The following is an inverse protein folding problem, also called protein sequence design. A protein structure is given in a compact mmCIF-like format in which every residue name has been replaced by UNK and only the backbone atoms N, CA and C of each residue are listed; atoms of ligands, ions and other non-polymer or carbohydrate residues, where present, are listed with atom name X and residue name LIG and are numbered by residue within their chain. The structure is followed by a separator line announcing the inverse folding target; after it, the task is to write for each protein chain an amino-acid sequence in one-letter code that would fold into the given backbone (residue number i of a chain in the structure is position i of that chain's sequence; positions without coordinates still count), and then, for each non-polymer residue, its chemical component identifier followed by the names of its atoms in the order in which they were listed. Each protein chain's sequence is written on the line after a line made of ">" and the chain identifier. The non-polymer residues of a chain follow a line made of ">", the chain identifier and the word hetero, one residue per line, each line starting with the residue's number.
data_IF_898561604621
#
_entry.id   IF_898561604621
#
_cell.length_a   1.000
_cell.length_b   1.000
_cell.length_c   1.000
_cell.angle_alpha   90.00
_cell.angle_beta   90.00
_cell.angle_gamma   90.00
#
_symmetry.space_group_name_H-M   'P 1'
#
loop_
_entity.id
_entity.type
_entity.pdbx_description
1 polymer ?
#
# COMPACT_ATOMS: atom_id res chain seq x y z
N UNK A 1 19.28 11.71 -10.12
CA UNK A 1 18.72 12.52 -10.14
C UNK A 1 17.30 12.14 -9.84
N UNK A 2 16.59 12.81 -8.82
CA UNK A 2 15.23 12.50 -8.47
C UNK A 2 14.38 12.78 -9.90
N UNK A 3 13.02 12.14 -9.42
CA UNK A 3 11.70 12.33 -10.58
C UNK A 3 11.62 14.03 -11.11
N UNK A 4 11.49 14.52 -12.21
CA UNK A 4 10.62 16.01 -12.19
C UNK A 4 9.94 15.17 -13.49
N UNK A 5 8.35 15.78 -13.29
CA UNK A 5 7.03 15.54 -14.03
C UNK A 5 6.95 17.03 -14.71
N UNK A 6 7.21 17.33 -15.59
CA UNK A 6 7.74 18.34 -16.28
C UNK A 6 7.84 17.77 -17.96
N UNK A 7 7.19 18.34 -18.88
CA UNK A 7 6.88 18.01 -20.37
C UNK A 7 8.41 19.37 -20.83
N UNK A 8 8.69 18.89 -21.81
CA UNK A 8 9.66 19.72 -22.78
C UNK A 8 10.47 20.56 -21.85
N UNK A 9 11.12 20.13 -21.14
CA UNK A 9 12.31 20.87 -20.48
C UNK A 9 13.68 20.47 -20.68
N UNK A 10 14.44 21.36 -20.38
CA UNK A 10 16.11 21.20 -20.59
C UNK A 10 16.62 20.35 -19.50
N UNK A 11 17.61 19.10 -19.41
CA UNK A 11 18.01 18.88 -19.09
C UNK A 11 18.90 19.41 -17.92
N UNK A 12 19.66 20.59 -18.56
CA UNK A 12 20.14 21.33 -17.41
C UNK A 12 19.11 21.71 -16.45
N UNK A 13 17.94 22.23 -16.45
CA UNK A 13 17.00 22.77 -16.00
C UNK A 13 16.59 21.30 -14.80
N UNK A 14 16.27 20.25 -15.12
CA UNK A 14 16.35 19.41 -14.52
C UNK A 14 17.34 19.19 -13.44
N UNK A 15 18.27 19.32 -13.73
CA UNK A 15 19.64 19.37 -13.12
C UNK A 15 19.48 20.12 -11.87
N UNK A 16 19.01 21.25 -12.24
CA UNK A 16 18.73 22.58 -11.40
C UNK A 16 18.20 22.27 -10.58
N UNK A 17 16.82 22.23 -10.73
CA UNK A 17 15.74 21.76 -9.53
C UNK A 17 16.32 20.91 -8.53
N UNK A 18 16.78 19.46 -9.11
CA UNK A 18 17.80 18.63 -8.52
C UNK A 18 18.75 19.35 -7.38
N UNK A 19 19.58 20.51 -7.85
CA UNK A 19 20.12 20.45 -7.03
C UNK A 19 19.75 21.82 -5.79
N UNK A 20 18.80 22.43 -5.98
CA UNK A 20 17.86 23.43 -5.13
C UNK A 20 17.68 22.30 -4.21
N UNK A 21 16.72 20.69 -4.67
CA UNK A 21 16.81 19.92 -3.74
C UNK A 21 17.32 19.38 -2.70
N UNK A 22 19.06 19.29 -3.46
CA UNK A 22 20.40 18.85 -2.52
C UNK A 22 20.42 19.91 -1.74
N UNK A 23 20.22 20.75 -2.00
CA UNK A 23 20.36 22.42 -0.98
C UNK A 23 19.77 22.05 0.52
N UNK A 24 18.27 21.82 0.36
CA UNK A 24 16.89 21.48 1.16
C UNK A 24 17.81 20.52 1.80
N UNK A 25 18.15 19.25 1.48
CA UNK A 25 18.77 17.92 2.50
C UNK A 25 20.43 18.15 2.99
N UNK A 26 21.12 19.32 2.21
CA UNK A 26 21.97 19.82 3.20
C UNK A 26 22.08 20.57 4.53
N UNK A 27 20.90 21.74 4.52
CA UNK A 27 20.66 22.29 5.15
C UNK A 27 20.14 21.26 6.41
N UNK A 28 19.36 20.82 6.10
CA UNK A 28 18.56 20.00 7.09
C UNK A 28 19.38 19.14 8.02
N UNK A 29 20.42 18.28 7.07
CA UNK A 29 21.14 17.68 7.33
C UNK A 29 22.70 18.25 8.70
N UNK A 30 23.27 19.92 8.21
CA UNK A 30 23.74 20.32 8.79
C UNK A 30 22.96 20.68 10.04
N UNK A 31 21.75 20.64 9.81
CA UNK A 31 21.17 21.45 11.12
C UNK A 31 21.25 20.52 12.08
N UNK A 32 20.59 19.06 11.82
CA UNK A 32 20.37 17.65 12.59
C UNK A 32 22.20 17.43 13.20
N UNK A 33 22.86 17.65 12.79
CA UNK A 33 24.38 17.68 12.64
C UNK A 33 24.98 18.27 13.87
N UNK A 34 24.49 19.82 13.72
CA UNK A 34 25.36 20.57 14.12
C UNK A 34 25.08 21.18 16.16
N UNK A 35 23.39 20.54 15.92
CA UNK A 35 22.95 20.22 17.23
C UNK A 35 22.84 18.93 18.13
N UNK A 36 23.44 17.93 17.93
CA UNK A 36 22.96 16.37 17.36
C UNK A 36 21.60 16.40 17.83
N UNK A 37 20.62 16.77 17.16
CA UNK A 37 19.32 16.69 17.32
C UNK A 37 17.94 16.00 16.57
N UNK A 38 18.71 14.80 16.34
CA UNK A 38 18.40 13.61 14.90
C UNK A 38 16.97 13.08 15.84
N UNK A 39 16.66 12.87 17.01
CA UNK A 39 16.21 12.24 17.39
C UNK A 39 14.90 13.46 17.71
N UNK A 40 15.14 14.72 17.42
CA UNK A 40 14.00 15.74 17.34
C UNK A 40 13.13 16.15 16.09
N UNK A 41 14.58 16.39 15.20
CA UNK A 41 14.38 16.62 13.43
C UNK A 41 14.03 15.52 12.91
N UNK A 42 14.22 14.32 13.01
CA UNK A 42 13.51 13.03 12.15
C UNK A 42 12.53 12.86 11.93
N UNK A 43 11.40 12.87 13.08
CA UNK A 43 10.13 12.86 13.16
C UNK A 43 9.38 13.83 12.22
N UNK A 44 10.32 15.05 11.85
CA UNK A 44 9.50 16.05 10.98
C UNK A 44 9.35 15.43 9.65
N UNK A 45 10.19 14.92 9.46
CA UNK A 45 9.98 14.14 8.08
C UNK A 45 10.50 12.95 7.65
N UNK A 46 9.93 12.27 8.45
CA UNK A 46 10.03 10.68 8.80
C UNK A 46 8.81 10.37 9.25
N UNK A 47 7.59 9.43 9.53
CA UNK A 47 6.37 8.65 10.04
C UNK A 47 7.50 8.67 11.58
N UNK A 48 6.83 8.93 12.26
CA UNK A 48 7.49 8.86 13.88
C UNK A 48 7.83 7.20 14.19
N UNK A 49 7.01 6.20 13.76
CA UNK A 49 6.91 5.18 14.48
C UNK A 49 8.39 4.51 13.12
N UNK A 50 9.05 4.58 12.24
CA UNK A 50 10.16 4.71 11.36
C UNK A 50 11.57 5.23 12.58
N UNK A 51 10.92 6.26 12.97
CA UNK A 51 12.17 7.08 13.72
C UNK A 51 12.28 6.42 15.27
N UNK A 52 12.16 4.96 15.22
CA UNK A 52 12.37 4.48 16.20
C UNK A 52 13.76 3.75 16.30
N UNK A 53 14.41 3.47 14.92
CA UNK A 53 15.78 2.91 14.16
C UNK A 53 16.58 4.44 13.48
N UNK A 54 16.90 5.32 14.37
CA UNK A 54 17.23 6.23 14.03
C UNK A 54 18.55 6.15 12.90
N UNK A 55 19.52 5.11 13.31
CA UNK A 55 20.41 4.31 12.29
C UNK A 55 19.58 4.38 10.69
N UNK A 56 18.78 3.76 10.85
CA UNK A 56 17.72 3.69 9.49
C UNK A 56 17.37 4.71 8.48
N UNK A 57 17.05 5.91 9.44
CA UNK A 57 16.68 7.15 9.01
C UNK A 57 17.78 7.97 8.76
N UNK A 58 18.96 8.02 9.04
CA UNK A 58 20.10 8.52 8.52
C UNK A 58 20.17 8.01 7.13
N UNK A 59 20.31 6.56 7.09
CA UNK A 59 20.90 5.72 6.22
C UNK A 59 20.14 6.27 4.87
N UNK A 60 18.87 6.06 5.07
CA UNK A 60 17.18 6.28 4.15
C UNK A 60 17.82 8.07 3.80
N UNK A 61 17.85 9.03 4.79
CA UNK A 61 17.90 10.58 4.25
C UNK A 61 19.24 10.61 3.32
N UNK A 62 20.51 9.94 3.70
CA UNK A 62 21.30 10.00 3.06
C UNK A 62 21.60 9.34 1.42
N UNK A 63 20.69 8.30 1.29
CA UNK A 63 20.51 7.72 -0.09
C UNK A 63 19.77 8.48 -0.80
N UNK A 64 18.51 9.28 -0.31
CA UNK A 64 18.20 10.47 -0.63
C UNK A 64 18.98 11.70 -1.66
N UNK A 65 19.78 11.82 -1.02
CA UNK A 65 20.30 13.17 -0.87
C UNK A 65 21.25 12.32 -2.00
N UNK A 66 22.13 11.29 -1.73
CA UNK A 66 23.19 10.93 -2.87
C UNK A 66 22.14 10.57 -4.52
N UNK A 67 20.97 10.03 -4.19
CA UNK A 67 20.42 9.91 -6.02
C UNK A 67 19.68 11.31 -6.12
N UNK A 68 19.77 12.69 -5.31
CA UNK A 68 19.66 14.04 -6.05
C UNK A 68 20.85 14.02 -6.74
N UNK A 69 21.61 14.05 -6.39
CA UNK A 69 22.97 14.32 -6.67
C UNK A 69 23.52 13.57 -8.00
N UNK A 70 23.05 12.10 -7.92
CA UNK A 70 23.98 11.67 -9.47
C UNK A 70 23.02 11.45 -10.49
N UNK A 71 23.64 11.11 -11.72
CA UNK A 71 23.02 11.48 -12.80
C UNK A 71 21.84 10.27 -13.36
N UNK A 72 21.66 9.73 -12.34
CA UNK A 72 20.56 8.28 -12.54
C UNK A 72 19.06 8.98 -12.89
N UNK A 73 18.65 8.77 -14.20
CA UNK A 73 17.23 9.57 -14.48
C UNK A 73 15.99 8.41 -14.10
N UNK A 74 15.60 8.65 -12.63
CA UNK A 74 14.51 7.85 -12.59
C UNK A 74 13.28 8.18 -12.42
N UNK A 75 12.52 7.18 -12.98
CA UNK A 75 10.93 7.18 -13.34
C UNK A 75 9.70 6.75 -11.87
N UNK A 76 10.79 6.31 -11.09
CA UNK A 76 9.73 5.82 -9.95
C UNK A 76 10.78 6.10 -9.07
N UNK A 77 10.09 6.32 -7.80
CA UNK A 77 10.57 6.18 -6.25
C UNK A 77 9.82 5.80 -5.21
N UNK A 78 10.55 5.38 -4.65
CA UNK A 78 9.27 4.45 -3.15
C UNK A 78 8.43 5.10 -2.70
N UNK A 79 7.50 4.93 -2.15
CA UNK A 79 6.64 5.83 -1.16
C UNK A 79 7.23 6.35 -0.12
N UNK A 80 8.37 5.43 0.52
CA UNK A 80 8.99 6.50 1.28
C UNK A 80 9.80 7.72 1.31
N UNK A 81 10.53 7.31 0.22
CA UNK A 81 11.15 8.23 -0.49
C UNK A 81 10.48 9.78 -0.80
N UNK A 82 9.22 9.25 -1.14
CA UNK A 82 8.07 10.25 -1.92
C UNK A 82 7.99 10.77 -0.83
N UNK A 83 7.31 10.31 0.57
CA UNK A 83 6.91 11.19 1.35
C UNK A 83 7.55 11.77 2.20
N UNK A 84 9.29 11.02 2.04
CA UNK A 84 10.57 12.15 2.88
C UNK A 84 10.63 13.09 2.23
N UNK A 85 10.79 13.21 0.85
CA UNK A 85 10.99 14.45 -0.12
C UNK A 85 9.78 14.97 0.34
N UNK A 86 8.68 14.85 0.28
CA UNK A 86 7.85 15.66 0.33
C UNK A 86 7.34 16.48 1.93
N UNK A 87 8.03 16.01 2.93
CA UNK A 87 8.16 16.11 4.00
C UNK A 87 9.38 17.53 4.08
N UNK A 88 10.46 17.30 3.76
CA UNK A 88 11.37 18.17 3.64
C UNK A 88 11.19 19.04 2.46
N UNK A 89 10.35 19.14 1.97
CA UNK A 89 10.32 20.11 0.85
C UNK A 89 9.11 21.02 1.92
N UNK A 90 8.30 20.23 2.59
CA UNK A 90 7.42 21.73 3.63
C UNK A 90 8.40 22.19 4.34
N UNK A 91 9.40 21.05 5.16
CA UNK A 91 10.23 22.13 6.23
C UNK A 91 11.23 22.69 5.60
N UNK A 92 11.66 22.71 4.59
CA UNK A 92 12.36 23.72 3.98
C UNK A 92 11.60 24.92 3.74
N UNK A 93 10.37 25.36 3.35
CA UNK A 93 9.50 25.98 3.26
C UNK A 93 9.21 26.93 4.80
N UNK A 94 8.91 26.07 5.75
CA UNK A 94 8.46 26.15 6.96
C UNK A 94 9.24 27.37 7.46
N UNK A 95 10.88 26.53 7.15
CA UNK A 95 12.21 27.09 8.11
C UNK A 95 12.55 28.28 7.43
N UNK A 96 11.75 28.55 6.34
CA UNK A 96 12.74 29.28 5.12
C UNK A 96 11.60 30.59 4.62
N UNK A 97 10.10 30.45 5.11
CA UNK A 97 9.00 31.18 4.81
C UNK A 97 8.87 32.42 5.99
N UNK A 98 9.42 31.75 7.51
CA UNK A 98 9.75 32.95 8.53
C UNK A 98 10.32 33.68 8.19
N UNK A 99 11.37 33.55 6.97
CA UNK A 99 12.52 34.85 7.03
C UNK A 99 12.91 35.18 5.40
N UNK A 100 11.78 34.91 4.88
CA UNK A 100 11.74 36.08 3.55
C UNK A 100 10.04 36.49 3.04
N UNK A 101 9.05 37.19 3.70
CA UNK A 101 7.99 37.21 3.74
C UNK A 101 8.09 39.21 2.77
N UNK A 102 8.95 39.23 2.47
CA UNK A 102 8.97 40.80 1.69
C UNK A 102 9.15 40.34 -0.31
N UNK A 103 8.50 39.43 -0.78
CA UNK A 103 8.45 39.21 -2.25
C UNK A 103 7.17 38.73 -2.48
N UNK A 104 6.31 39.62 -3.87
CA UNK A 104 5.20 38.71 -4.55
C UNK A 104 5.32 37.45 -5.15
N UNK A 105 4.68 36.64 -4.22
CA UNK A 105 4.64 34.74 -5.31
C UNK A 105 3.60 35.56 -6.54
N UNK A 106 4.47 35.06 -8.19
CA UNK A 106 3.39 35.21 -8.92
C UNK A 106 3.54 33.62 -9.48
N UNK A 107 2.32 33.17 -9.31
CA UNK A 107 2.31 31.75 -9.96
C UNK A 107 2.82 31.43 -11.25
N UNK A 108 3.89 30.75 -11.58
CA UNK A 108 3.92 30.65 -13.11
C UNK A 108 3.19 29.47 -13.54
N UNK A 109 1.90 29.42 -13.58
CA UNK A 109 1.03 28.47 -14.00
C UNK A 109 1.17 27.33 -15.24
N UNK A 110 2.12 27.48 -16.13
CA UNK A 110 2.64 27.30 -17.49
C UNK A 110 4.29 27.42 -17.82
N UNK A 111 4.98 25.87 -17.27
CA UNK A 111 5.82 25.78 -18.29
C UNK A 111 6.42 24.76 -19.21
N UNK A 112 5.88 24.62 -20.12
CA UNK A 112 5.29 23.87 -21.24
C UNK A 112 6.03 24.73 -22.41
N UNK A 113 7.38 24.74 -22.69
CA UNK A 113 8.28 25.57 -23.49
C UNK A 113 8.58 26.21 -22.85
N UNK A 114 9.40 26.70 -21.70
CA UNK A 114 9.78 28.04 -20.49
C UNK A 114 11.30 27.99 -20.82
N UNK A 115 11.71 28.83 -21.84
CA UNK A 115 13.01 28.97 -21.59
C UNK A 115 12.94 30.51 -20.80
N UNK A 116 14.13 30.16 -19.52
CA UNK A 116 14.37 31.16 -18.69
C UNK A 116 14.69 32.66 -19.43
N UNK A 117 14.25 33.79 -19.66
CA UNK A 117 14.68 34.95 -20.32
C UNK A 117 15.72 35.55 -18.95
N UNK A 118 15.98 35.26 -18.12
CA UNK A 118 16.97 36.01 -17.02
C UNK A 118 16.94 35.13 -15.73
N UNK A 119 18.24 35.18 -15.10
CA UNK A 119 18.27 34.71 -13.95
C UNK A 119 17.22 34.91 -12.73
N UNK A 120 16.81 35.83 -12.81
CA UNK A 120 15.24 36.45 -11.81
C UNK A 120 14.31 35.61 -12.02
N UNK A 121 13.89 34.73 -13.68
CA UNK A 121 12.92 33.86 -13.34
C UNK A 121 14.04 32.40 -12.40
N UNK A 122 14.65 32.60 -12.95
CA UNK A 122 15.20 30.83 -11.68
C UNK A 122 15.72 31.33 -10.52
N UNK A 123 15.56 32.16 -10.29
CA UNK A 123 15.14 32.74 -8.59
C UNK A 123 13.59 32.29 -7.57
N UNK A 124 12.69 32.53 -8.97
CA UNK A 124 11.40 32.06 -8.22
C UNK A 124 10.58 30.62 -8.06
N UNK A 125 11.73 30.01 -8.52
CA UNK A 125 11.72 28.14 -8.16
C UNK A 125 12.14 27.85 -7.18
N UNK A 126 13.15 28.57 -6.69
CA UNK A 126 13.68 28.07 -5.54
C UNK A 126 12.48 28.54 -4.41
N UNK A 127 11.71 29.79 -4.59
CA UNK A 127 10.44 30.06 -3.62
C UNK A 127 8.91 29.57 -3.43
N UNK A 128 8.92 28.55 -4.39
CA UNK A 128 7.25 28.38 -4.72
C UNK A 128 7.31 26.74 -4.49
N UNK A 129 6.14 26.94 -3.32
CA UNK A 129 6.05 25.26 -3.01
C UNK A 129 5.16 24.65 -3.54
N UNK A 130 4.31 25.01 -4.30
CA UNK A 130 3.71 24.50 -4.92
C UNK A 130 3.78 24.08 -6.46
N UNK A 131 5.26 24.83 -6.86
CA UNK A 131 5.93 23.95 -7.95
C UNK A 131 6.58 22.45 -7.61
N UNK A 132 6.89 22.76 -6.42
CA UNK A 132 7.64 21.25 -6.15
C UNK A 132 6.66 20.15 -5.48
N UNK A 133 5.45 20.46 -5.42
CA UNK A 133 4.34 19.47 -5.24
C UNK A 133 3.66 19.04 -6.45
N UNK A 134 3.65 19.83 -7.46
CA UNK A 134 2.95 19.98 -8.82
C UNK A 134 4.03 18.91 -9.45
N UNK A 135 4.92 19.22 -9.35
CA UNK A 135 6.57 18.71 -10.34
C UNK A 135 6.90 17.65 -9.51
N UNK A 136 7.38 17.38 -8.55
CA UNK A 136 8.21 16.74 -7.97
C UNK A 136 7.30 14.99 -7.96
N UNK A 137 6.12 14.98 -7.94
CA UNK A 137 5.30 13.38 -7.76
C UNK A 137 4.19 13.32 -8.74
N UNK A 138 4.06 12.34 -8.90
CA UNK A 138 2.89 11.78 -10.02
C UNK A 138 1.37 11.94 -9.25
N UNK A 139 1.28 11.47 -7.96
CA UNK A 139 0.63 11.33 -7.39
C UNK A 139 0.70 11.75 -5.92
N UNK A 140 0.03 11.72 -5.03
CA UNK A 140 0.00 12.12 -3.17
C UNK A 140 -0.54 11.26 -2.40
N UNK A 141 -0.16 9.47 -2.70
CA UNK A 141 -0.93 8.46 -2.36
C UNK A 141 -0.18 7.99 -0.65
N UNK A 142 0.90 8.13 -0.72
CA UNK A 142 1.52 8.34 0.41
C UNK A 142 1.03 9.13 1.72
N UNK A 143 0.29 10.10 1.22
CA UNK A 143 -0.27 10.61 2.41
C UNK A 143 -1.76 10.37 3.02
N UNK A 144 -2.58 9.86 2.24
CA UNK A 144 -3.70 8.74 2.58
C UNK A 144 -3.75 7.49 2.49
N UNK A 145 -2.64 6.68 2.98
CA UNK A 145 -2.38 5.62 3.04
C UNK A 145 -3.36 5.13 3.92
N UNK A 146 -3.79 5.12 5.14
CA UNK A 146 -4.87 5.44 6.05
C UNK A 146 -5.93 4.67 5.38
N UNK A 147 -6.39 5.69 4.67
CA UNK A 147 -7.77 5.48 3.48
C UNK A 147 -7.63 3.94 2.88
N UNK A 148 -6.35 3.90 2.13
CA UNK A 148 -5.97 2.55 1.18
C UNK A 148 -5.85 1.59 2.09
N UNK A 149 -5.86 1.33 3.05
CA UNK A 149 -5.70 0.37 4.17
C UNK A 149 -7.17 0.36 4.27
N UNK A 150 -8.13 1.13 4.72
CA UNK A 150 -9.15 1.03 5.53
C UNK A 150 -10.21 0.10 4.15
N UNK A 151 -9.70 0.27 3.05
CA UNK A 151 -10.66 0.19 1.36
C UNK A 151 -9.90 -1.76 1.42
N UNK A 152 -8.97 -1.89 1.39
CA UNK A 152 -8.12 -2.95 1.84
C UNK A 152 -8.74 -4.23 2.56
N UNK A 153 -8.82 -3.36 3.76
CA UNK A 153 -9.64 -4.00 5.05
C UNK A 153 -10.59 -4.65 4.77
N UNK A 154 -11.70 -3.58 3.61
CA UNK A 154 -12.97 -4.29 3.35
C UNK A 154 -12.91 -5.28 1.88
N UNK A 155 -11.79 -5.07 0.93
CA UNK A 155 -11.72 -6.07 -0.10
C UNK A 155 -10.44 -5.32 -0.63
N UNK A 156 -9.47 -6.48 -0.93
CA UNK A 156 -8.14 -6.37 -1.32
C UNK A 156 -7.74 -6.59 -2.24
N UNK A 157 -8.89 -6.94 -3.17
CA UNK A 157 -8.64 -7.51 -4.65
C UNK A 157 -9.26 -5.80 -5.16
N UNK A 158 -10.15 -5.29 -4.62
CA UNK A 158 -10.60 -4.25 -4.99
C UNK A 158 -9.71 -2.99 -4.80
N UNK A 159 -9.09 -2.76 -3.65
CA UNK A 159 -7.90 -1.86 -3.32
C UNK A 159 -6.66 -2.19 -4.20
N UNK A 160 -6.55 -2.87 -4.59
CA UNK A 160 -4.93 -3.45 -5.38
C UNK A 160 -5.45 -2.74 -6.79
N UNK A 161 -6.77 -3.73 -7.55
CA UNK A 161 -6.67 -3.29 -9.03
C UNK A 161 -7.63 -2.19 -9.39
N UNK A 162 -8.45 -1.26 -8.06
CA UNK A 162 -9.50 -0.04 -8.68
C UNK A 162 -8.34 0.96 -8.42
N UNK A 163 -7.47 0.79 -7.66
CA UNK A 163 -6.02 2.25 -7.07
C UNK A 163 -4.91 1.44 -8.27
N UNK A 164 -4.92 0.48 -8.52
CA UNK A 164 -3.50 0.74 -9.28
C UNK A 164 -1.70 0.09 -7.46
N UNK A 165 -2.67 0.53 -6.67
CA UNK A 165 -2.03 0.65 -5.62
C UNK A 165 -1.28 -1.18 -5.18
N UNK A 166 0.65 -1.18 -5.37
CA UNK A 166 0.45 -1.74 -4.52
C UNK A 166 1.47 -2.16 -3.50
N UNK A 167 0.47 -2.28 -1.99
CA UNK A 167 0.22 -2.10 -0.47
C UNK A 167 2.44 -2.79 -0.41
N UNK A 168 2.59 -3.44 -1.16
CA UNK A 168 4.00 -3.81 -0.28
C UNK A 168 4.77 -2.89 -0.53
N UNK A 169 4.84 -1.90 -1.44
CA UNK A 169 6.02 -0.56 -1.81
C UNK A 169 5.85 0.54 -0.47
N UNK A 170 4.58 0.15 0.24
CA UNK A 170 4.02 1.20 1.12
C UNK A 170 4.32 0.78 2.50
N UNK A 171 4.70 -0.72 2.64
CA UNK A 171 5.08 -1.18 4.06
C UNK A 171 6.19 0.06 4.99
N UNK A 172 7.06 0.30 4.29
CA UNK A 172 8.25 1.20 5.63
C UNK A 172 7.41 2.32 6.17
N UNK A 173 6.38 2.99 5.63
CA UNK A 173 4.94 3.81 5.73
C UNK A 173 4.19 3.33 6.74
N UNK A 174 4.36 2.08 7.36
CA UNK A 174 2.74 1.41 8.38
C UNK A 174 3.62 0.79 9.66
N UNK A 175 2.81 1.45 10.44
CA UNK A 175 2.87 1.02 12.08
C UNK A 175 3.38 -0.77 11.90
N UNK A 176 4.42 -0.90 13.07
CA UNK A 176 4.29 -3.00 13.06
C UNK A 176 3.14 -3.30 13.14
N UNK A 177 2.69 -2.72 13.59
CA UNK A 177 0.75 -3.42 14.09
C UNK A 177 -0.18 -3.81 13.12
N UNK A 178 -0.07 -2.90 11.91
CA UNK A 178 -0.88 -2.46 11.01
C UNK A 178 0.00 -3.27 9.75
N UNK A 179 1.64 -3.79 9.83
CA UNK A 179 1.80 -4.79 8.94
C UNK A 179 1.44 -6.31 9.68
N UNK A 180 1.75 -6.15 10.54
CA UNK A 180 1.32 -7.45 11.02
C UNK A 180 0.35 -8.27 10.48
N UNK A 181 -1.14 -7.20 11.07
CA UNK A 181 -2.36 -7.51 10.35
C UNK A 181 -2.64 -8.17 8.58
N UNK A 182 -1.71 -7.12 8.37
CA UNK A 182 -1.86 -6.96 6.61
C UNK A 182 -0.71 -7.87 6.14
N UNK A 183 0.12 -9.12 6.79
CA UNK A 183 0.74 -9.96 7.15
C UNK A 183 0.09 -11.45 6.86
N UNK A 184 -0.54 -11.26 7.67
CA UNK A 184 -1.51 -12.26 8.42
C UNK A 184 -2.66 -12.60 7.50
N UNK A 185 -3.30 -11.29 6.61
CA UNK A 185 -4.10 -11.03 5.78
C UNK A 185 -4.10 -11.46 4.06
N UNK A 186 -2.79 -11.45 4.01
CA UNK A 186 -2.25 -12.18 2.56
C UNK A 186 -2.03 -13.46 2.85
N UNK A 187 -1.43 -13.89 4.09
CA UNK A 187 -1.24 -15.40 4.39
C UNK A 187 -2.64 -16.26 4.25
N UNK A 188 -3.87 -15.34 4.73
CA UNK A 188 -5.06 -16.13 4.73
C UNK A 188 -5.85 -15.94 2.96
N UNK A 189 -5.50 -15.20 2.44
CA UNK A 189 -5.72 -15.16 0.95
C UNK A 189 -5.25 -16.11 0.63
N UNK A 190 -3.69 -16.24 0.46
CA UNK A 190 -3.14 -17.27 -0.19
C UNK A 190 -3.49 -18.83 0.24
N UNK A 191 -4.19 -18.57 1.20
CA UNK A 191 -4.47 -20.07 1.81
C UNK A 191 -5.52 -20.37 0.92
N UNK A 192 -6.62 -19.51 1.18
CA UNK A 192 -8.00 -19.38 0.58
C UNK A 192 -8.01 -19.75 -1.16
N UNK A 193 -6.68 -19.51 -1.93
CA UNK A 193 -6.96 -19.76 -2.80
C UNK A 193 -6.24 -21.34 -3.06
N UNK A 194 -5.25 -21.49 -2.61
CA UNK A 194 -4.86 -22.89 -2.45
C UNK A 194 -5.73 -23.86 -2.22
N UNK A 195 -6.73 -23.43 -1.32
CA UNK A 195 -7.75 -23.92 -1.22
C UNK A 195 -8.71 -24.41 -1.97
N UNK A 196 -9.60 -23.26 -2.61
CA UNK A 196 -10.00 -23.25 -3.96
C UNK A 196 -9.06 -24.02 -4.88
N UNK A 197 -7.67 -23.89 -4.99
CA UNK A 197 -7.35 -24.45 -6.21
C UNK A 197 -7.71 -26.17 -6.06
N UNK A 198 -7.42 -26.56 -4.71
CA UNK A 198 -7.65 -28.20 -4.72
C UNK A 198 -9.08 -28.53 -4.61
N UNK A 199 -9.68 -27.40 -4.30
CA UNK A 199 -11.24 -28.21 -4.48
C UNK A 199 -11.59 -27.86 -6.19
N UNK A 200 -11.43 -27.14 -6.88
CA UNK A 200 -11.48 -27.47 -8.06
C UNK A 200 -10.43 -28.97 -8.94
N UNK A 201 -9.71 -28.94 -8.58
CA UNK A 201 -9.23 -30.60 -9.00
C UNK A 201 -9.78 -31.41 -8.58
N UNK A 202 -10.44 -31.78 -7.12
CA UNK A 202 -10.98 -32.46 -6.68
C UNK A 202 -12.30 -33.13 -7.63
N UNK A 203 -13.21 -31.86 -7.82
CA UNK A 203 -14.06 -31.76 -8.67
C UNK A 203 -13.97 -32.13 -9.77
N UNK A 204 -13.14 -31.32 -10.58
CA UNK A 204 -13.04 -31.93 -11.84
C UNK A 204 -12.02 -33.32 -11.93
N UNK A 205 -11.67 -34.13 -10.94
CA UNK A 205 -11.51 -35.62 -10.58
C UNK A 205 -12.59 -36.05 -10.71
N UNK A 206 -13.72 -35.99 -9.93
CA UNK A 206 -15.20 -36.53 -9.64
C UNK A 206 -15.56 -36.25 -10.55
N UNK A 207 -15.95 -35.77 -11.96
CA UNK A 207 -16.50 -35.07 -12.71
C UNK A 207 -15.56 -35.90 -13.91
N UNK A 208 -14.70 -36.66 -13.80
CA UNK A 208 -14.16 -37.28 -14.81
C UNK A 208 -14.34 -38.79 -14.71
N UNK A 209 -14.70 -39.25 -13.33
CA UNK A 209 -14.46 -40.21 -12.87
C UNK A 209 -16.20 -40.94 -13.10
N UNK A 210 -17.12 -39.88 -12.99
CA UNK A 210 -18.05 -39.77 -13.12
C UNK A 210 -18.87 -40.15 -14.63
N UNK A 211 -18.13 -39.24 -15.68
CA UNK A 211 -18.06 -39.56 -16.87
C UNK A 211 -17.56 -40.84 -17.62
N UNK A 212 -16.14 -41.60 -17.07
CA UNK A 212 -16.02 -42.57 -16.83
C UNK A 212 -16.67 -43.64 -16.56
N UNK A 213 -17.44 -43.74 -15.80
CA UNK A 213 -18.23 -45.06 -15.38
C UNK A 213 -19.68 -44.73 -16.20
N UNK A 214 -19.80 -45.97 -16.89
CA UNK A 214 -20.77 -46.69 -17.80
C UNK A 214 -22.38 -46.58 -17.12
N UNK A 215 -21.91 -46.80 -15.63
CA UNK A 215 -23.34 -47.02 -14.60
C UNK A 215 -24.11 -45.72 -14.33
N UNK A 216 -23.50 -44.59 -13.91
CA UNK A 216 -23.70 -43.52 -14.23
C UNK A 216 -24.20 -42.97 -15.36
N UNK A 217 -24.17 -43.66 -16.46
CA UNK A 217 -24.29 -42.59 -17.24
C UNK A 217 -26.14 -42.51 -18.10
N UNK A 218 -26.93 -43.18 -17.61
CA UNK A 218 -28.67 -43.26 -17.28
C UNK A 218 -29.28 -43.24 -15.88
N UNK A 219 -28.26 -42.79 -15.26
CA UNK A 219 -28.46 -42.37 -13.66
C UNK A 219 -29.17 -40.89 -13.87
N UNK A 220 -29.89 -40.79 -12.45
CA UNK A 220 -30.90 -39.89 -11.93
C UNK A 220 -29.91 -39.05 -10.96
N UNK A 221 -29.77 -37.73 -11.73
CA UNK A 221 -29.25 -36.71 -10.40
C UNK A 221 -28.68 -37.27 -9.22
N UNK A 222 -29.63 -37.40 -8.51
CA UNK A 222 -28.85 -37.74 -7.10
C UNK A 222 -28.08 -38.59 -7.13
N UNK A 223 -28.33 -40.03 -7.85
CA UNK A 223 -27.12 -41.02 -7.72
C UNK A 223 -25.76 -40.49 -7.75
N UNK A 224 -26.05 -39.59 -9.60
CA UNK A 224 -24.52 -39.07 -9.62
C UNK A 224 -23.82 -38.14 -9.19
N UNK A 225 -24.67 -37.26 -8.09
CA UNK A 225 -24.24 -36.46 -6.95
C UNK A 225 -24.12 -37.30 -5.71
N UNK A 226 -24.29 -38.11 -5.24
CA UNK A 226 -24.38 -39.26 -4.16
C UNK A 226 -22.59 -39.67 -4.54
N UNK A 227 -22.29 -40.11 -5.84
CA UNK A 227 -21.44 -40.59 -6.33
C UNK A 227 -19.86 -39.92 -6.26
N UNK A 228 -20.35 -38.31 -6.82
CA UNK A 228 -19.35 -36.85 -6.85
C UNK A 228 -19.16 -36.80 -5.34
N UNK A 229 -20.15 -36.78 -4.35
CA UNK A 229 -20.02 -36.63 -3.11
C UNK A 229 -18.74 -37.73 -2.61
N UNK A 230 -18.80 -39.15 -2.54
CA UNK A 230 -18.00 -39.91 -2.15
C UNK A 230 -16.70 -40.19 -2.60
N UNK A 231 -16.26 -39.13 -3.80
CA UNK A 231 -14.78 -38.84 -4.56
C UNK A 231 -14.73 -37.93 -3.54
N UNK A 232 -15.43 -36.93 -3.23
CA UNK A 232 -14.66 -35.58 -2.92
C UNK A 232 -14.54 -36.04 -1.55
N UNK A 233 -15.08 -36.62 -0.66
CA UNK A 233 -14.88 -37.18 0.18
C UNK A 233 -13.89 -38.06 0.51
N UNK A 234 -13.45 -39.25 -0.29
CA UNK A 234 -12.27 -40.21 -0.51
C UNK A 234 -10.94 -39.15 -0.50
N UNK A 235 -11.32 -38.06 -1.17
CA UNK A 235 -10.05 -36.77 -2.01
C UNK A 235 -9.58 -35.84 -0.33
N UNK A 236 -10.30 -36.49 0.60
CA UNK A 236 -10.22 -35.42 1.55
C UNK A 236 -10.54 -33.98 2.16
N UNK A 237 -11.68 -33.86 1.23
CA UNK A 237 -12.33 -32.00 1.49
C UNK A 237 -13.16 -32.18 2.35
N UNK A 238 -12.91 -32.81 3.38
CA UNK A 238 -13.56 -32.51 4.97
C UNK A 238 -12.02 -31.89 5.73
N UNK A 239 -11.78 -31.06 5.25
CA UNK A 239 -12.10 -29.72 6.71
C UNK A 239 -12.68 -29.72 7.38
N UNK A 240 -12.66 -29.61 9.11
CA UNK A 240 -13.32 -28.88 9.53
C UNK A 240 -14.79 -27.82 9.24
N UNK A 241 -14.11 -26.75 8.32
CA UNK A 241 -14.58 -25.71 8.06
C UNK A 241 -16.06 -25.82 6.78
N UNK A 242 -16.01 -26.70 6.14
CA UNK A 242 -16.92 -27.46 5.31
C UNK A 242 -17.92 -27.45 6.03
N UNK A 243 -18.66 -27.66 6.94
CA UNK A 243 -19.44 -27.88 8.00
C UNK A 243 -20.57 -26.47 8.01
N UNK A 244 -19.80 -25.49 7.50
CA UNK A 244 -20.72 -24.47 7.30
C UNK A 244 -20.99 -23.52 6.32
N UNK A 245 -20.71 -23.99 5.04
CA UNK A 245 -21.32 -23.08 3.89
C UNK A 245 -22.31 -24.41 2.95
N UNK A 246 -22.40 -26.00 3.57
CA UNK A 246 -23.45 -26.44 2.51
C UNK A 246 -24.89 -26.54 3.56
N UNK A 247 -25.00 -25.74 4.64
CA UNK A 247 -26.60 -26.07 5.50
C UNK A 247 -27.12 -25.07 4.33
N UNK A 248 -26.28 -23.93 4.18
CA UNK A 248 -27.01 -22.46 3.38
C UNK A 248 -27.42 -22.91 2.10
N UNK A 249 -26.61 -23.71 1.16
CA UNK A 249 -27.00 -24.20 0.10
C UNK A 249 -27.90 -25.28 -0.15
N UNK A 250 -27.93 -26.39 0.62
CA UNK A 250 -28.89 -27.44 0.33
C UNK A 250 -30.58 -26.86 0.93
N UNK A 251 -30.94 -25.72 1.45
CA UNK A 251 -31.94 -25.27 0.92
C UNK A 251 -32.95 -25.79 2.02
N UNK A 252 -32.48 -26.52 3.12
CA UNK A 252 -32.66 -27.43 5.04
C UNK A 252 -33.43 -26.00 5.33
N UNK A 253 -34.33 -25.14 5.34
CA UNK A 253 -35.19 -24.60 6.32
C UNK A 253 -35.44 -25.52 7.43
N UNK A 254 -34.50 -25.15 8.76
CA UNK A 254 -34.78 -25.87 9.93
C UNK A 254 -36.23 -25.27 10.64
N UNK A 255 -36.96 -25.53 10.87
CA UNK A 255 -37.88 -24.69 12.07
C UNK A 255 -37.67 -25.75 13.22
N UNK A 256 -37.10 -24.41 14.00
CA UNK A 256 -37.48 -24.69 15.20
C UNK A 256 -36.20 -23.83 16.05
N UNK A 257 -36.38 -22.58 16.27
CA UNK A 257 -36.42 -21.43 17.59
C UNK A 257 -37.58 -21.91 18.11
N UNK A 258 -37.54 -22.95 18.98
CA UNK A 258 -37.77 -23.01 20.16
C UNK A 258 -37.75 -23.42 21.43
N UNK A 259 -37.17 -22.03 21.82
CA UNK A 259 -36.67 -21.82 22.95
C UNK A 259 -37.86 -22.20 24.32
N UNK A 260 -38.20 -23.66 24.60
CA UNK A 260 -38.72 -23.86 25.65
C UNK A 260 -37.70 -24.77 26.85
N UNK A 261 -37.36 -23.79 28.29
CA UNK A 261 -36.74 -23.78 29.63
C UNK A 261 -37.12 -25.92 29.78
N UNK A 262 -36.14 -26.23 30.48
CA UNK A 262 -36.18 -26.47 32.16
C UNK A 262 -34.85 -27.29 32.37
N UNK A 263 -34.14 -26.93 33.26
CA UNK A 263 -33.04 -27.17 34.34
C UNK A 263 -33.61 -27.74 35.86
N UNK A 264 -33.73 -29.11 35.85
CA UNK A 264 -34.09 -29.56 37.21
C UNK A 264 -33.30 -29.62 37.87
N UNK A 265 -33.01 -28.61 39.30
CA UNK A 265 -32.22 -29.12 40.08
C UNK A 265 -33.12 -29.62 41.42
N UNK A 266 -33.01 -30.85 41.47
CA UNK A 266 -33.05 -31.66 42.94
C UNK A 266 -32.54 -31.21 43.56
N UNK A 267 -33.14 -30.98 45.10
CA UNK A 267 -32.67 -31.09 46.37
C UNK A 267 -32.53 -32.32 47.29
N UNK A 268 -31.46 -32.51 47.41
CA UNK A 268 -31.45 -33.01 48.73
C UNK A 268 -30.19 -33.16 49.65
N UNK A 269 -30.55 -32.66 50.99
CA UNK A 269 -29.65 -32.72 51.86
C UNK A 269 -28.80 -31.28 52.12
#
# INVERSE_FOLDING_TARGET
>A
MLPVYLNKVSDEFIKRINQNISDMFDMFIVTADGADCYKEMLPIVFPKHYCKNIVKCKGVLYELRDMVLDNYKRNYLKPLYEYILFQMINWWFDVTEENFRDGYITFITNFDGYEFKNEQEQYWINDDIHFYIENMFQDLDFLDLHMFIDVYRLNPDFAENAFGINFSDYTDLLPDDIIKEFDKRMADISNDEKFFEKLLKAIIFACLQLQGNRKFKDAIENERNSFISSILEYYGSREPMFRMSLSHLSGKTEPSFRVESHVWIANSC
#
